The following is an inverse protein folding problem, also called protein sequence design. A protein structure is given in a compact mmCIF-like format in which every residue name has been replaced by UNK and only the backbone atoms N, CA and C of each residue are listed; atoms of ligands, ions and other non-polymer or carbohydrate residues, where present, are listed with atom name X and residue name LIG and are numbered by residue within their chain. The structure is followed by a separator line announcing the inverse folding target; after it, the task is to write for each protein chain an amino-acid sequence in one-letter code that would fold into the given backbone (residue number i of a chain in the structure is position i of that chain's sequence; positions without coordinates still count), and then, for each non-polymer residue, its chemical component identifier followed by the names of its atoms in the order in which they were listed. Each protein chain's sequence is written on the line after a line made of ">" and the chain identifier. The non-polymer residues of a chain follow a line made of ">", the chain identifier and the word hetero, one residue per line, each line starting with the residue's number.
data_IF_877106714390
#
_entry.id   IF_877106714390
#
_cell.length_a   1.000
_cell.length_b   1.000
_cell.length_c   1.000
_cell.angle_alpha   90.00
_cell.angle_beta   90.00
_cell.angle_gamma   90.00
#
_symmetry.space_group_name_H-M   'P 1'
#
loop_
_entity.id
_entity.type
_entity.pdbx_description
1 polymer ?
#
# COMPACT_ATOMS: atom_id res chain seq x y z
N UNK A 1 -6.40 -13.50 -6.40
CA UNK A 1 -5.44 -12.93 -6.22
C UNK A 1 -4.33 -13.11 -7.94
N UNK A 2 -3.38 -12.18 -8.22
CA UNK A 2 -2.93 -12.25 -9.27
C UNK A 2 -1.62 -13.61 -8.99
N UNK A 3 -1.50 -14.61 -9.88
CA UNK A 3 -0.69 -15.59 -10.39
C UNK A 3 0.72 -14.75 -10.61
N UNK A 4 0.88 -13.39 -10.67
CA UNK A 4 2.05 -12.70 -11.02
C UNK A 4 3.11 -13.30 -10.12
N UNK A 5 4.42 -13.71 -10.67
CA UNK A 5 5.34 -14.50 -10.43
C UNK A 5 6.84 -12.92 -9.83
N UNK A 6 6.70 -13.76 -8.32
CA UNK A 6 7.93 -12.50 -7.99
C UNK A 6 8.81 -12.87 -8.51
N UNK A 7 10.01 -12.20 -8.54
CA UNK A 7 11.15 -11.72 -9.41
C UNK A 7 12.07 -11.16 -8.59
N UNK A 8 12.95 -12.16 -8.15
CA UNK A 8 14.61 -11.54 -7.86
C UNK A 8 15.76 -11.08 -8.58
N UNK A 9 16.20 -10.23 -7.98
CA UNK A 9 17.32 -9.60 -8.89
C UNK A 9 18.39 -9.89 -7.54
N UNK A 10 19.69 -10.63 -7.54
CA UNK A 10 20.52 -11.35 -6.32
C UNK A 10 21.37 -9.86 -6.72
N UNK A 11 22.33 -9.31 -5.34
CA UNK A 11 23.28 -9.20 -5.60
C UNK A 11 24.40 -8.94 -4.49
N UNK A 12 25.13 -8.23 -4.44
CA UNK A 12 26.31 -8.74 -3.56
C UNK A 12 26.35 -8.58 -2.26
N UNK A 13 26.07 -7.14 -2.34
CA UNK A 13 25.17 -6.64 -0.75
C UNK A 13 23.97 -6.39 -0.44
N UNK A 14 23.04 -6.98 -1.15
CA UNK A 14 21.80 -6.65 -1.31
C UNK A 14 21.00 -7.41 -2.16
N UNK A 15 20.15 -8.56 -1.85
CA UNK A 15 18.72 -8.71 -3.16
C UNK A 15 18.12 -7.86 -3.36
N UNK A 16 17.04 -7.29 -4.33
CA UNK A 16 15.80 -6.46 -4.99
C UNK A 16 15.25 -7.93 -5.61
N UNK A 17 13.97 -7.77 -4.22
CA UNK A 17 12.49 -8.63 -4.71
C UNK A 17 11.61 -7.63 -5.53
N UNK A 18 10.71 -7.93 -6.16
CA UNK A 18 9.57 -7.34 -7.21
C UNK A 18 8.97 -8.22 -7.28
N UNK A 19 7.58 -8.02 -6.31
CA UNK A 19 5.91 -8.95 -6.54
C UNK A 19 5.34 -8.39 -7.07
N UNK A 20 5.12 -8.65 -8.52
CA UNK A 20 4.48 -8.47 -9.88
C UNK A 20 2.64 -8.85 -9.37
N UNK A 21 2.14 -9.30 -8.24
CA UNK A 21 0.95 -9.50 -8.09
C UNK A 21 0.65 -8.23 -6.75
N UNK A 22 1.49 -7.38 -6.10
CA UNK A 22 1.45 -5.93 -5.68
C UNK A 22 1.36 -4.75 -6.49
N UNK A 23 2.52 -4.46 -7.76
CA UNK A 23 2.88 -4.01 -8.35
C UNK A 23 1.85 -3.11 -9.18
N UNK A 24 1.26 -2.41 -8.81
CA UNK A 24 0.66 -1.01 -9.87
C UNK A 24 1.19 -0.08 -10.64
N UNK A 25 2.32 -0.29 -10.89
CA UNK A 25 3.10 0.54 -11.97
C UNK A 25 3.34 2.17 -11.30
N UNK A 26 2.94 2.58 -10.24
CA UNK A 26 3.13 3.79 -9.75
C UNK A 26 4.43 4.42 -10.21
N UNK A 27 5.32 3.73 -10.24
CA UNK A 27 6.77 4.31 -11.07
C UNK A 27 7.71 4.95 -10.58
N UNK A 28 7.62 5.32 -9.07
CA UNK A 28 8.38 5.52 -8.01
C UNK A 28 9.86 5.04 -8.23
N UNK A 29 10.03 3.79 -8.46
CA UNK A 29 11.16 3.17 -8.80
C UNK A 29 12.04 3.57 -9.69
N UNK A 30 11.28 3.81 -11.22
CA UNK A 30 12.03 4.29 -11.94
C UNK A 30 12.15 5.65 -12.30
N UNK A 31 11.60 6.20 -11.28
CA UNK A 31 12.38 8.00 -11.10
C UNK A 31 13.28 7.93 -10.00
N UNK A 32 14.12 7.09 -9.38
CA UNK A 32 15.01 6.84 -8.64
C UNK A 32 16.44 7.51 -9.74
N UNK A 33 17.12 8.26 -9.32
CA UNK A 33 18.28 8.54 -9.80
C UNK A 33 19.22 7.67 -10.11
N UNK A 34 19.96 7.52 -11.11
CA UNK A 34 21.00 6.32 -11.27
C UNK A 34 20.38 5.19 -11.97
N UNK A 35 20.98 4.18 -12.26
CA UNK A 35 20.49 2.67 -13.32
C UNK A 35 20.44 1.57 -12.42
N UNK A 36 19.71 1.71 -10.95
CA UNK A 36 19.14 0.71 -10.36
C UNK A 36 18.24 0.17 -11.04
N UNK A 37 16.69 1.17 -11.96
CA UNK A 37 15.91 0.38 -12.09
C UNK A 37 15.77 0.65 -13.89
N UNK A 38 15.81 0.25 -14.58
CA UNK A 38 16.10 0.85 -16.14
C UNK A 38 14.95 0.07 -16.83
N UNK A 39 13.82 0.46 -17.17
CA UNK A 39 13.12 0.17 -18.43
C UNK A 39 14.01 -0.33 -19.48
N UNK A 40 13.63 -1.52 -20.05
CA UNK A 40 14.14 -2.22 -21.33
C UNK A 40 15.12 -2.91 -21.16
N UNK A 41 16.15 -3.02 -19.90
CA UNK A 41 17.46 -3.34 -19.88
C UNK A 41 17.03 -4.44 -19.15
N UNK A 42 17.86 -5.80 -19.47
CA UNK A 42 17.96 -7.31 -18.92
C UNK A 42 18.91 -7.57 -17.69
N UNK A 43 18.96 -7.98 -16.64
CA UNK A 43 17.42 -7.65 -15.82
C UNK A 43 17.46 -6.24 -15.72
N UNK A 44 16.00 -5.94 -15.49
CA UNK A 44 15.37 -4.46 -15.19
C UNK A 44 16.21 -4.10 -14.03
N UNK A 45 16.49 -4.53 -12.90
CA UNK A 45 17.07 -4.12 -11.76
C UNK A 45 18.90 -5.04 -11.69
N UNK A 46 18.92 -3.89 -11.26
CA UNK A 46 20.64 -4.02 -11.04
C UNK A 46 21.57 -3.85 -9.64
N UNK A 47 21.15 -4.47 -8.89
CA UNK A 47 21.42 -4.07 -7.28
C UNK A 47 23.21 -3.58 -7.10
N UNK A 48 24.00 -4.46 -8.02
CA UNK A 48 25.32 -3.59 -7.66
C UNK A 48 26.28 -2.45 -8.48
N UNK A 49 25.23 -1.71 -9.12
CA UNK A 49 25.12 -0.24 -9.58
C UNK A 49 25.06 0.67 -8.35
N UNK A 50 24.86 0.66 -7.43
CA UNK A 50 24.87 1.42 -6.11
C UNK A 50 24.87 0.80 -5.08
N UNK A 51 25.46 1.65 -3.48
CA UNK A 51 25.45 1.24 -2.64
C UNK A 51 24.28 0.35 -1.64
N UNK A 52 24.70 -0.43 -0.61
CA UNK A 52 23.25 -1.27 -0.62
C UNK A 52 22.10 -0.51 0.37
N UNK A 53 22.65 0.58 1.01
CA UNK A 53 22.38 1.81 1.53
C UNK A 53 21.04 2.74 0.53
N UNK A 54 21.42 2.88 -0.91
CA UNK A 54 20.72 3.34 -1.89
C UNK A 54 19.70 2.86 -2.38
N UNK A 55 20.37 1.64 -2.34
CA UNK A 55 19.02 0.26 -2.59
C UNK A 55 18.07 0.06 -2.02
N UNK A 56 18.43 0.51 -1.06
CA UNK A 56 17.00 -0.07 0.65
C UNK A 56 16.27 1.06 0.13
N UNK A 57 16.76 2.08 0.03
CA UNK A 57 16.31 3.94 -0.14
C UNK A 57 15.14 4.09 -0.84
N UNK A 58 15.54 3.13 -2.17
CA UNK A 58 14.94 3.28 -3.22
C UNK A 58 13.58 2.32 -3.35
N UNK A 59 14.36 1.29 -2.50
CA UNK A 59 12.84 0.43 -2.92
C UNK A 59 12.15 0.55 -1.61
N UNK A 60 12.41 1.32 -0.52
CA UNK A 60 11.36 1.81 0.40
C UNK A 60 10.34 2.90 0.00
N UNK A 61 10.66 3.41 -0.96
CA UNK A 61 9.73 4.35 -1.53
C UNK A 61 8.57 3.54 -2.39
N UNK A 62 8.77 2.38 -2.75
CA UNK A 62 7.57 1.83 -3.22
C UNK A 62 6.16 1.79 -2.62
N UNK A 63 5.44 2.15 -3.34
CA UNK A 63 4.08 2.68 -2.25
C UNK A 63 3.12 1.83 -1.87
N UNK A 64 3.11 0.52 -3.11
CA UNK A 64 2.03 -1.01 -3.28
C UNK A 64 2.91 -1.82 -1.87
N UNK A 65 4.45 -1.82 -1.26
CA UNK A 65 4.80 -2.73 -1.04
C UNK A 65 5.21 -3.89 -2.11
N UNK A 66 5.28 -3.98 -3.40
CA UNK A 66 5.62 -4.48 -4.28
C UNK A 66 6.89 -5.11 -4.37
N UNK A 67 8.18 -3.41 -3.77
CA UNK A 67 9.67 -4.04 -3.82
C UNK A 67 9.76 -4.42 -2.15
N UNK A 68 10.87 -5.20 -2.61
CA UNK A 68 11.59 -5.39 -0.83
C UNK A 68 12.93 -5.83 -1.15
N UNK A 69 13.72 -5.29 -0.42
CA UNK A 69 15.19 -5.18 -0.08
C UNK A 69 15.76 -6.68 0.93
N UNK A 70 16.72 -7.48 0.76
CA UNK A 70 17.41 -8.72 1.73
C UNK A 70 18.77 -8.16 1.74
N UNK A 71 19.14 -7.52 2.81
CA UNK A 71 20.48 -7.13 3.19
C UNK A 71 20.78 -8.34 3.55
N UNK A 72 22.42 -8.24 2.68
CA UNK A 72 23.71 -9.28 2.82
C UNK A 72 24.73 -8.94 3.60
N UNK A 73 24.99 -7.75 3.80
CA UNK A 73 26.08 -7.05 4.56
C UNK A 73 25.57 -6.71 5.86
N UNK A 74 24.73 -7.45 6.41
CA UNK A 74 24.16 -7.17 7.85
C UNK A 74 23.75 -5.54 8.30
N UNK A 75 23.56 -4.66 7.21
CA UNK A 75 22.99 -3.66 7.16
C UNK A 75 21.12 -3.60 7.24
N UNK A 76 20.66 -2.73 7.94
CA UNK A 76 19.14 -2.56 8.59
C UNK A 76 18.44 -3.32 7.90
N UNK A 77 17.41 -3.55 7.64
CA UNK A 77 16.04 -4.14 7.28
C UNK A 77 15.31 -2.64 7.21
N UNK A 78 14.19 -2.99 6.35
CA UNK A 78 13.77 -2.03 5.86
C UNK A 78 12.53 -2.13 7.50
N UNK A 79 11.95 -0.94 8.27
CA UNK A 79 11.39 -0.56 9.54
C UNK A 79 10.60 -0.28 9.02
N UNK A 80 8.81 -0.25 10.50
CA UNK A 80 8.09 0.54 10.37
C UNK A 80 8.13 1.87 10.62
N UNK A 81 7.67 3.17 9.97
CA UNK A 81 7.92 4.25 10.23
C UNK A 81 6.93 4.29 11.43
N UNK A 82 7.65 5.10 12.50
CA UNK A 82 7.10 5.50 13.77
C UNK A 82 5.54 6.26 13.82
N UNK A 83 4.67 6.07 12.39
CA UNK A 83 3.51 6.80 12.62
C UNK A 83 2.61 5.92 11.78
N UNK A 84 1.36 5.51 11.88
CA UNK A 84 0.89 4.61 10.97
C UNK A 84 -0.36 5.82 10.00
N UNK A 85 -0.06 6.14 9.00
CA UNK A 85 -0.71 6.85 7.65
C UNK A 85 -1.64 5.82 7.22
N UNK A 86 -2.63 6.37 6.31
CA UNK A 86 -3.80 6.02 5.06
C UNK A 86 -3.90 7.44 4.76
N UNK A 87 -2.87 7.41 3.09
CA UNK A 87 -2.92 8.64 2.25
C UNK A 87 -4.42 8.24 1.21
N UNK A 88 -5.15 8.50 0.83
CA UNK A 88 -6.43 8.49 -0.08
C UNK A 88 -5.82 8.82 -0.99
N UNK A 89 -5.58 8.51 -2.09
CA UNK A 89 -5.23 9.12 -3.47
C UNK A 89 -6.04 9.46 -4.51
N UNK A 90 -6.09 10.68 -5.18
CA UNK A 90 -6.56 11.06 -5.96
C UNK A 90 -7.29 9.82 -6.99
N UNK A 91 -8.68 9.62 -7.48
CA UNK A 91 -9.07 8.61 -8.15
C UNK A 91 -8.53 7.23 -7.71
N UNK A 92 -7.20 6.90 -6.44
CA UNK A 92 -7.22 5.39 -6.76
C UNK A 92 -6.89 4.85 -5.13
N UNK A 93 -5.92 4.26 -4.91
CA UNK A 93 -5.99 3.21 -3.46
C UNK A 93 -5.88 4.23 -2.55
N UNK A 94 -6.14 3.72 -1.22
CA UNK A 94 -5.58 3.73 0.07
C UNK A 94 -4.02 3.65 0.21
N UNK A 95 -3.48 4.39 -0.40
CA UNK A 95 -1.75 4.12 0.41
C UNK A 95 -1.63 4.00 1.68
N UNK A 96 -1.37 2.95 2.69
CA UNK A 96 -1.26 2.59 4.23
C UNK A 96 0.41 2.31 4.46
N UNK A 97 0.96 3.20 5.14
CA UNK A 97 2.17 2.91 5.56
C UNK A 97 2.33 3.47 7.28
N UNK A 98 2.94 2.08 7.91
CA UNK A 98 3.04 1.46 9.27
C UNK A 98 3.47 0.14 9.86
N UNK A 99 3.51 -0.32 10.74
CA UNK A 99 3.42 -1.58 11.45
C UNK A 99 2.08 -2.03 11.06
N UNK A 100 2.45 -3.17 9.86
CA UNK A 100 0.98 -3.39 9.20
C UNK A 100 0.92 -4.46 9.40
N UNK A 101 -0.50 -5.02 9.91
CA UNK A 101 -0.95 -7.07 10.03
C UNK A 101 -2.01 -6.45 8.72
N UNK A 102 -2.00 -7.33 7.73
CA UNK A 102 -3.07 -7.32 6.67
C UNK A 102 -3.98 -8.60 6.46
N UNK A 103 -4.81 -8.65 6.35
CA UNK A 103 -5.44 -9.95 5.78
C UNK A 103 -5.16 -9.95 4.53
N UNK A 104 -4.98 -11.34 4.45
CA UNK A 104 -4.95 -11.76 3.05
C UNK A 104 -3.28 -11.28 2.58
N UNK A 105 -2.41 -10.88 3.06
CA UNK A 105 -1.01 -11.19 2.96
C UNK A 105 -0.55 -12.14 3.23
N UNK A 106 0.41 -12.32 2.13
CA UNK A 106 1.43 -13.77 2.20
C UNK A 106 2.61 -13.86 2.83
N UNK A 107 2.68 -14.80 3.69
CA UNK A 107 4.41 -14.19 4.04
C UNK A 107 5.59 -14.10 3.45
N UNK A 108 5.58 -14.42 1.46
CA UNK A 108 6.45 -13.82 1.05
C UNK A 108 6.36 -12.48 -0.05
N UNK A 109 5.49 -11.91 1.22
CA UNK A 109 5.14 -10.40 0.90
C UNK A 109 5.67 -9.43 2.13
N UNK A 110 6.91 -9.68 2.18
CA UNK A 110 7.18 -9.01 3.38
C UNK A 110 7.10 -6.85 3.07
N UNK A 111 7.18 -6.38 2.15
CA UNK A 111 7.30 -5.15 1.95
C UNK A 111 5.42 -4.96 2.54
N UNK A 112 4.32 -5.73 2.57
CA UNK A 112 3.27 -5.25 3.21
C UNK A 112 3.21 -5.41 4.85
N UNK A 113 4.71 -5.69 5.34
CA UNK A 113 4.35 -5.14 6.52
C UNK A 113 4.83 -4.11 7.21
N UNK A 114 5.02 -3.00 6.10
CA UNK A 114 5.42 -1.52 5.90
C UNK A 114 4.43 -0.67 5.40
N UNK A 115 4.24 -1.00 3.95
CA UNK A 115 3.48 -0.14 3.23
C UNK A 115 2.64 -1.36 2.30
N UNK A 116 1.55 -0.34 1.91
CA UNK A 116 0.54 -1.52 0.62
C UNK A 116 -0.53 -0.29 0.33
N UNK A 117 -0.80 -1.05 -1.30
CA UNK A 117 -1.76 -0.39 -1.72
C UNK A 117 -3.10 -1.16 -1.67
N UNK A 118 -4.02 -0.38 -1.32
CA UNK A 118 -5.58 -0.96 -0.25
C UNK A 118 -6.81 -0.32 -2.25
N UNK A 119 -7.19 -1.31 -2.29
CA UNK A 119 -8.37 -1.00 -3.33
C UNK A 119 -9.46 -0.28 -2.44
N UNK A 120 -10.07 0.99 -3.18
CA UNK A 120 -11.07 1.78 -2.76
C UNK A 120 -12.28 1.86 -3.59
N UNK A 121 -11.97 1.32 -4.74
CA UNK A 121 -13.22 1.58 -6.16
C UNK A 121 -13.47 0.19 -6.38
N UNK A 122 -13.48 -1.04 -5.43
CA UNK A 122 -14.48 -1.96 -5.28
C UNK A 122 -13.99 -3.20 -6.82
N UNK A 123 -13.34 -2.85 -7.40
CA UNK A 123 -12.89 -3.42 -8.93
C UNK A 123 -12.10 -4.45 -8.96
N UNK A 124 -10.76 -4.49 -8.01
CA UNK A 124 -9.73 -5.20 -7.85
C UNK A 124 -10.11 -6.69 -7.94
N UNK A 125 -9.27 -7.60 -8.65
CA UNK A 125 -9.19 -9.03 -8.53
C UNK A 125 -8.78 -9.50 -7.80
N UNK A 126 -7.24 -9.05 -6.88
CA UNK A 126 -6.70 -9.07 -6.17
C UNK A 126 -6.81 -7.95 -4.35
N UNK A 127 -8.24 -7.79 -4.38
CA UNK A 127 -8.99 -7.60 -3.00
C UNK A 127 -7.69 -8.08 -1.58
N UNK A 128 -7.52 -7.50 -0.42
CA UNK A 128 -7.94 -6.25 -0.78
C UNK A 128 -6.94 -5.49 -1.24
N UNK A 129 -6.15 -5.80 -1.74
CA UNK A 129 -4.89 -5.13 -2.12
C UNK A 129 -5.90 -4.32 -3.82
N UNK A 130 -5.00 -2.93 -4.19
CA UNK A 130 -5.11 -2.80 -5.47
C UNK A 130 -4.23 -3.29 -6.49
N UNK A 131 -5.01 -3.22 -7.86
CA UNK A 131 -4.03 -4.08 -8.83
C UNK A 131 -4.48 -3.00 -10.21
N UNK A 132 -4.63 -1.86 -9.61
CA UNK A 132 -4.38 -0.95 -11.26
C UNK A 132 -6.15 -0.92 -11.55
N UNK A 133 -6.74 -1.53 -11.20
CA UNK A 133 -8.55 -1.96 -12.23
C UNK A 133 -9.32 -0.43 -11.95
N UNK A 134 -8.93 0.72 -11.41
CA UNK A 134 -9.50 1.89 -10.81
C UNK A 134 -9.31 2.68 -11.96
N UNK A 135 -8.16 2.84 -12.75
CA UNK A 135 -7.90 3.34 -13.93
C UNK A 135 -8.58 2.94 -15.23
N UNK A 136 -8.72 1.54 -15.19
CA UNK A 136 -9.53 0.98 -16.46
C UNK A 136 -10.97 1.12 -16.07
N UNK A 137 -11.60 1.21 -14.58
CA UNK A 137 -12.98 1.52 -14.68
C UNK A 137 -13.26 3.16 -14.48
N UNK A 138 -12.66 3.81 -14.56
CA UNK A 138 -12.48 5.30 -14.90
C UNK A 138 -13.28 5.91 -12.92
N UNK A 139 -12.34 5.31 -11.74
CA UNK A 139 -13.29 5.50 -10.46
C UNK A 139 -12.99 6.77 -10.33
N UNK A 140 -13.81 7.48 -9.82
CA UNK A 140 -14.09 9.08 -9.38
C UNK A 140 -14.03 9.53 -7.85
N UNK A 141 -12.83 9.57 -7.52
CA UNK A 141 -13.07 10.43 -6.11
C UNK A 141 -11.69 11.04 -5.87
N UNK A 142 -11.95 12.30 -5.09
CA UNK A 142 -10.62 13.57 -5.03
C UNK A 142 -10.73 13.02 -3.79
N UNK A 143 -10.45 12.28 -2.77
CA UNK A 143 -10.10 11.85 -1.37
C UNK A 143 -10.26 12.74 -0.67
N UNK A 144 -11.25 13.95 -0.71
CA UNK A 144 -11.27 14.86 -0.09
C UNK A 144 -12.19 14.09 1.27
N UNK A 145 -11.63 14.69 2.69
CA UNK A 145 -12.28 13.86 3.61
C UNK A 145 -12.87 15.15 4.50
N UNK A 146 -14.22 15.10 5.22
CA UNK A 146 -14.99 16.57 5.91
C UNK A 146 -15.15 16.02 7.42
N UNK A 147 -14.94 14.75 7.83
CA UNK A 147 -15.11 14.07 9.39
C UNK A 147 -13.53 14.64 9.57
N UNK A 148 -13.80 14.74 11.17
CA UNK A 148 -12.47 14.76 12.03
C UNK A 148 -12.74 13.25 12.78
N UNK A 149 -11.50 13.00 13.00
CA UNK A 149 -11.61 11.42 14.08
C UNK A 149 -11.51 11.98 15.37
N UNK A 150 -11.63 10.93 16.23
CA UNK A 150 -11.68 11.07 18.03
C UNK A 150 -10.34 11.52 18.46
N UNK A 151 -9.56 11.84 17.80
CA UNK A 151 -8.16 12.12 18.45
C UNK A 151 -7.30 10.76 18.78
N UNK A 152 -5.88 10.75 19.01
CA UNK A 152 -5.41 9.47 18.76
C UNK A 152 -4.81 10.14 20.76
N UNK A 153 -4.50 9.39 21.05
CA UNK A 153 -3.63 8.99 22.61
C UNK A 153 -1.98 8.90 22.71
N UNK A 154 -2.02 8.07 21.52
CA UNK A 154 -0.52 7.40 21.17
C UNK A 154 -0.66 7.21 19.48
N UNK A 155 0.78 7.75 19.10
CA UNK A 155 0.93 7.41 17.83
C UNK A 155 1.92 5.80 17.58
N UNK A 156 1.89 5.58 16.34
CA UNK A 156 2.23 3.93 15.98
C UNK A 156 1.52 3.03 16.83
N UNK A 157 2.89 1.85 16.62
CA UNK A 157 2.20 0.66 17.13
C UNK A 157 1.46 -0.14 15.60
N UNK A 158 1.09 -1.79 15.89
CA UNK A 158 0.47 -2.23 15.00
C UNK A 158 -0.93 -1.70 14.49
N UNK A 159 -1.01 -1.61 13.28
CA UNK A 159 -1.79 -1.14 12.40
C UNK A 159 -2.62 -2.64 11.87
N UNK A 160 -3.82 -3.42 12.44
CA UNK A 160 -4.35 -4.46 11.53
C UNK A 160 -5.75 -3.62 10.93
N UNK A 161 -5.89 -4.65 9.61
CA UNK A 161 -6.57 -3.84 8.89
C UNK A 161 -7.25 -5.29 8.78
N UNK A 162 -8.60 -5.31 8.36
CA UNK A 162 -9.43 -6.65 8.67
C UNK A 162 -10.41 -6.16 7.01
N UNK A 163 -10.60 -7.57 6.88
CA UNK A 163 -12.03 -7.41 5.41
C UNK A 163 -12.82 -8.20 6.25
N UNK A 164 -14.26 -7.17 6.43
CA UNK A 164 -15.33 -7.51 6.53
C UNK A 164 -16.20 -8.31 5.20
N UNK A 165 -16.60 -9.61 5.54
CA UNK A 165 -16.96 -10.16 4.41
C UNK A 165 -17.89 -9.08 3.36
N UNK A 166 -18.08 -9.30 1.75
CA UNK A 166 -18.89 -8.36 1.21
C UNK A 166 -18.84 -6.83 1.75
N UNK A 167 -17.71 -6.23 2.36
CA UNK A 167 -18.07 -5.08 3.50
C UNK A 167 -16.54 -4.49 3.45
N UNK A 168 -15.97 -3.60 4.42
CA UNK A 168 -15.49 -2.33 4.19
C UNK A 168 -14.05 -3.65 4.59
N UNK A 169 -12.81 -2.59 4.92
CA UNK A 169 -11.64 -2.47 5.57
C UNK A 169 -11.99 -1.91 6.75
N UNK A 170 -11.56 -2.79 7.87
CA UNK A 170 -11.97 -2.86 9.63
C UNK A 170 -10.45 -2.43 9.88
N UNK A 171 -10.03 -1.12 10.09
CA UNK A 171 -8.99 -0.81 10.75
C UNK A 171 -8.85 -0.68 12.17
N UNK A 172 -7.51 -1.33 12.76
CA UNK A 172 -7.73 -1.00 14.35
C UNK A 172 -6.52 -0.97 14.74
N UNK A 173 -6.38 0.55 15.26
CA UNK A 173 -4.79 0.78 15.95
C UNK A 173 -4.65 1.96 15.45
N UNK A 174 -3.84 2.74 16.08
CA UNK A 174 -3.34 4.49 15.82
C UNK A 174 -3.05 4.75 14.07
N UNK A 175 -3.93 6.02 13.44
CA UNK A 175 -3.86 6.07 12.64
C UNK A 175 -4.28 7.05 12.11
N UNK A 176 -3.62 7.88 11.14
CA UNK A 176 -3.76 9.23 11.03
C UNK A 176 -4.00 8.88 9.19
N UNK A 177 -5.60 9.58 8.65
CA UNK A 177 -5.98 9.33 7.57
C UNK A 177 -5.51 11.33 6.63
N UNK A 178 -4.82 10.80 5.91
CA UNK A 178 -4.54 11.87 5.20
C UNK A 178 -5.38 12.09 3.55
N UNK A 179 -5.72 13.16 3.53
CA UNK A 179 -7.22 13.52 2.40
C UNK A 179 -6.15 14.01 0.95
N UNK A 180 -6.59 13.47 0.06
CA UNK A 180 -5.82 13.90 -1.59
C UNK A 180 -5.69 15.16 -1.50
N UNK A 181 -5.17 15.95 -0.67
CA UNK A 181 -4.59 17.24 -0.64
C UNK A 181 -3.51 17.53 0.47
N UNK A 182 -2.86 16.32 0.97
CA UNK A 182 -2.13 16.16 1.66
C UNK A 182 -2.29 16.47 3.44
N UNK A 183 -3.55 16.90 3.51
CA UNK A 183 -3.91 17.39 4.73
C UNK A 183 -3.90 16.54 5.95
N UNK A 184 -3.87 16.30 6.98
CA UNK A 184 -4.27 14.84 7.85
C UNK A 184 -5.14 15.21 8.02
N UNK A 185 -5.97 14.66 7.84
CA UNK A 185 -7.47 14.92 7.91
C UNK A 185 -8.32 14.32 8.66
N UNK A 186 -8.34 13.43 9.54
CA UNK A 186 -8.55 12.33 10.01
C UNK A 186 -7.78 11.38 11.38
N UNK A 187 -7.84 11.04 12.40
CA UNK A 187 -7.06 10.81 13.60
C UNK A 187 -7.81 9.51 14.11
N UNK A 188 -7.67 8.68 14.88
CA UNK A 188 -8.05 7.47 15.47
C UNK A 188 -7.72 6.29 15.74
N UNK A 189 -8.32 5.18 16.47
CA UNK A 189 -7.73 4.47 16.78
C UNK A 189 -8.27 3.07 16.06
N UNK A 190 -9.63 3.62 15.22
CA UNK A 190 -10.53 2.32 14.72
C UNK A 190 -11.42 3.48 13.16
N UNK A 191 -11.26 2.69 12.41
CA UNK A 191 -12.01 2.80 10.92
C UNK A 191 -12.59 2.02 10.31
N UNK A 192 -13.56 2.24 9.72
CA UNK A 192 -14.15 1.30 8.70
C UNK A 192 -14.27 1.83 6.80
N UNK A 193 -13.09 1.45 6.70
CA UNK A 193 -12.82 2.50 5.00
C UNK A 193 -13.57 1.43 3.67
N UNK A 194 -13.90 1.90 3.25
CA UNK A 194 -14.77 1.84 1.84
C UNK A 194 -13.90 0.97 1.32
N UNK A 195 -13.86 -0.09 0.97
CA UNK A 195 -13.60 -1.35 -0.08
C UNK A 195 -14.48 -1.16 -1.26
N UNK A 196 -15.71 -1.18 -1.48
CA UNK A 196 -16.67 -1.41 -2.63
C UNK A 196 -17.24 -0.36 -3.55
N UNK A 197 -16.34 0.89 -3.28
CA UNK A 197 -15.94 1.97 -4.26
C UNK A 197 -17.62 2.57 -4.44
N UNK A 198 -18.87 2.65 -3.70
CA UNK A 198 -20.02 3.01 -3.58
C UNK A 198 -20.34 4.24 -2.88
N UNK A 199 -19.21 4.19 -1.21
CA UNK A 199 -19.95 5.20 -0.43
C UNK A 199 -20.24 6.46 -0.84
N UNK A 200 -20.81 7.36 -0.16
CA UNK A 200 -20.88 8.90 0.15
C UNK A 200 -19.95 9.37 0.59
N UNK A 201 -19.94 8.67 1.49
CA UNK A 201 -18.74 9.40 2.61
C UNK A 201 -17.39 8.75 2.55
N UNK A 202 -17.00 8.93 0.95
CA UNK A 202 -15.43 8.10 1.09
C UNK A 202 -14.27 9.52 1.55
N UNK A 203 -13.32 8.53 2.59
CA UNK A 203 -12.56 7.07 2.32
C UNK A 203 -13.45 5.86 3.19
N UNK A 204 -14.46 6.96 3.78
CA UNK A 204 -14.82 5.98 5.34
C UNK A 204 -16.18 4.98 4.67
N UNK A 205 -16.85 4.08 4.79
CA UNK A 205 -18.38 3.03 4.84
C UNK A 205 -19.28 3.38 5.66
N UNK A 206 -20.21 3.91 4.82
CA UNK A 206 -21.48 4.28 4.69
C UNK A 206 -22.67 3.38 5.13
N UNK A 207 -22.15 1.96 4.54
CA UNK A 207 -23.30 0.78 4.31
C UNK A 207 -24.15 0.77 3.23
N UNK A 208 -22.88 2.08 2.00
CA UNK A 208 -23.53 1.03 0.66
C UNK A 208 -23.47 0.07 0.42
N UNK A 209 -22.42 -0.43 0.73
CA UNK A 209 -22.01 -1.96 0.06
C UNK A 209 -23.49 -3.10 0.39
N UNK A 210 -23.93 -3.02 1.02
CA UNK A 210 -25.42 -3.75 1.22
C UNK A 210 -25.80 -3.49 0.20
N UNK A 211 -26.51 -2.42 -0.23
CA UNK A 211 -27.42 -1.72 -1.04
C UNK A 211 -27.13 -2.15 -2.41
N UNK A 212 -25.69 -2.07 -2.49
CA UNK A 212 -24.77 -2.45 -3.93
C UNK A 212 -24.85 -3.67 -3.95
N UNK A 213 -25.12 -4.79 -3.21
CA UNK A 213 -24.73 -6.13 -3.22
C UNK A 213 -23.18 -6.56 -3.24
N UNK A 214 -22.75 -5.65 -3.01
CA UNK A 214 -20.96 -5.60 -3.00
C UNK A 214 -20.78 -7.26 -2.24
N UNK A 215 -19.67 -7.86 -3.52
CA UNK A 215 -19.20 -9.30 -3.26
C UNK A 215 -18.05 -9.31 -3.36
N UNK A 216 -17.31 -9.39 -2.19
CA UNK A 216 -15.89 -9.51 -1.93
C UNK A 216 -15.89 -10.33 -0.67
N UNK A 217 -14.62 -11.55 -0.63
CA UNK A 217 -13.91 -12.26 0.28
C UNK A 217 -12.69 -11.30 0.59
#
# INVERSE_FOLDING_TARGET
>A
MSDSKVTVYPGQSVDVSWDGRLCIHVGECGRAAGSLFEGGRKPWCDPDVTSADAVQAVVERCPSGALSAVRKDGGPREAPPPTNTIHVANNGPLYVTGELNIDGARTDQPGLMTRAALCRCGQSANKPFCDGSHERVGFVDRGAIGEVGSGLAAEGGELNIRRAPNGPLLVSGNVTVVAGSGRAAWRGAKAALCRCGGSANKPFCDGTHRAIGFQAE
#
